data_IF_042649634717
#
_entry.id   IF_042649634717
#
_cell.length_a   1.000
_cell.length_b   1.000
_cell.length_c   1.000
_cell.angle_alpha   90.00
_cell.angle_beta   90.00
_cell.angle_gamma   90.00
#
_symmetry.space_group_name_H-M   'P 1'
#
loop_
_entity.id
_entity.type
_entity.pdbx_description
1 polymer ?
#
# COMPACT_ATOMS: atom_id res chain seq x y z
N UNK A 1 23.10 -17.71 -26.77
CA UNK A 1 22.32 -17.50 -25.40
C UNK A 1 23.80 -17.51 -24.37
N UNK A 2 24.21 -16.50 -24.40
CA UNK A 2 25.04 -16.10 -23.18
C UNK A 2 24.54 -16.93 -21.66
N UNK A 3 24.97 -17.35 -20.97
CA UNK A 3 24.56 -18.11 -19.58
C UNK A 3 24.42 -16.37 -18.87
N UNK A 4 23.30 -16.30 -18.31
CA UNK A 4 23.20 -15.67 -17.38
C UNK A 4 24.39 -15.79 -16.27
N UNK A 5 25.16 -14.85 -15.43
CA UNK A 5 26.44 -15.23 -14.56
C UNK A 5 25.32 -15.76 -13.09
N UNK A 6 26.09 -17.34 -12.96
CA UNK A 6 25.03 -17.46 -11.79
C UNK A 6 25.11 -16.98 -10.50
N UNK A 7 24.06 -16.11 -10.31
CA UNK A 7 24.10 -15.13 -9.24
C UNK A 7 24.66 -15.87 -7.88
N UNK A 8 25.50 -14.99 -7.48
CA UNK A 8 26.28 -15.36 -5.84
C UNK A 8 24.95 -15.27 -5.09
N UNK A 9 23.89 -15.84 -4.50
CA UNK A 9 22.87 -15.36 -3.84
C UNK A 9 23.60 -14.64 -2.02
N UNK A 10 23.92 -15.48 -1.83
CA UNK A 10 25.02 -14.70 -0.95
C UNK A 10 25.77 -13.75 -0.75
N UNK A 11 26.03 -13.07 -1.93
CA UNK A 11 26.70 -11.63 -2.30
C UNK A 11 25.63 -11.01 -2.94
N UNK A 12 24.60 -11.13 -3.41
CA UNK A 12 23.36 -10.79 -3.19
C UNK A 12 22.71 -10.22 -1.78
N UNK A 13 22.34 -11.35 -0.96
CA UNK A 13 22.38 -10.88 0.00
C UNK A 13 22.77 -9.97 1.19
N UNK A 14 24.15 -9.85 0.63
CA UNK A 14 24.90 -9.31 1.64
C UNK A 14 24.95 -7.96 0.91
N UNK A 15 24.80 -7.49 -0.61
CA UNK A 15 24.37 -5.93 -0.95
C UNK A 15 23.14 -5.58 -0.98
N UNK A 16 22.11 -6.67 -0.72
CA UNK A 16 21.02 -6.40 -0.22
C UNK A 16 20.74 -5.81 0.97
N UNK A 17 21.65 -5.83 2.09
CA UNK A 17 21.21 -5.31 3.44
C UNK A 17 22.47 -4.17 3.42
N UNK A 18 23.40 -4.53 2.79
CA UNK A 18 24.12 -2.57 2.96
C UNK A 18 23.44 -1.49 2.35
N UNK A 19 22.62 -2.35 1.17
CA UNK A 19 21.75 -1.37 0.61
C UNK A 19 20.70 -0.59 1.94
N UNK A 20 19.83 -2.04 2.80
CA UNK A 20 19.23 -1.28 4.07
C UNK A 20 20.15 -0.51 4.97
N UNK A 21 20.93 -0.78 5.43
CA UNK A 21 21.87 -0.41 6.13
C UNK A 21 22.32 1.34 5.76
N UNK A 22 22.55 1.81 4.49
CA UNK A 22 22.69 2.67 3.83
C UNK A 22 21.57 3.69 4.12
N UNK A 23 20.56 2.88 3.87
CA UNK A 23 19.13 3.14 3.83
C UNK A 23 18.71 4.05 5.53
N UNK A 24 19.15 3.50 6.41
CA UNK A 24 19.08 4.04 7.41
C UNK A 24 19.25 5.53 8.15
N UNK A 25 18.29 5.87 8.92
CA UNK A 25 18.22 7.28 8.90
C UNK A 25 18.32 7.49 10.40
N UNK A 26 18.69 6.59 11.49
CA UNK A 26 18.72 6.19 12.49
C UNK A 26 17.48 6.21 13.56
N UNK A 27 16.18 6.09 12.89
CA UNK A 27 15.07 5.83 13.24
C UNK A 27 13.91 5.31 12.36
N UNK A 28 14.16 5.67 10.85
CA UNK A 28 13.57 4.45 9.91
C UNK A 28 14.45 4.52 8.76
N UNK A 29 13.82 3.63 7.56
CA UNK A 29 14.78 3.55 6.50
C UNK A 29 13.92 4.13 5.59
N UNK A 30 14.89 5.21 4.25
CA UNK A 30 14.73 5.90 3.57
C UNK A 30 14.47 4.48 2.25
N UNK A 31 13.32 4.80 1.14
CA UNK A 31 13.08 3.70 0.01
C UNK A 31 14.18 4.14 -1.19
N UNK A 32 14.83 5.09 -0.64
CA UNK A 32 15.29 5.86 -1.64
C UNK A 32 15.89 7.48 -1.13
N UNK A 33 17.67 7.20 -1.37
CA UNK A 33 18.06 8.61 -0.83
C UNK A 33 18.22 9.57 -2.03
N UNK A 34 17.67 10.48 -1.54
CA UNK A 34 17.17 11.89 -2.50
C UNK A 34 16.00 11.79 -2.97
N UNK A 35 15.30 10.71 -3.24
CA UNK A 35 13.81 11.01 -3.90
C UNK A 35 13.00 10.57 -2.97
N UNK A 36 13.01 9.98 -2.17
CA UNK A 36 12.32 9.41 -0.98
C UNK A 36 12.69 9.42 0.43
N UNK A 37 12.79 10.91 0.85
CA UNK A 37 14.03 11.39 2.03
C UNK A 37 13.15 10.89 3.50
N UNK A 38 12.32 10.08 3.20
CA UNK A 38 11.66 10.00 4.53
C UNK A 38 10.96 8.61 5.24
N UNK A 39 10.57 8.27 5.97
CA UNK A 39 9.70 6.66 6.06
C UNK A 39 8.30 6.49 5.46
N UNK A 40 8.27 5.38 4.34
CA UNK A 40 7.11 5.21 3.59
C UNK A 40 6.14 4.28 4.81
N UNK A 41 4.68 4.00 4.65
CA UNK A 41 4.57 2.63 5.60
C UNK A 41 4.42 1.74 5.33
N UNK A 42 4.12 1.55 3.51
CA UNK A 42 4.16 -0.04 2.79
C UNK A 42 5.25 -0.56 2.81
N UNK A 43 6.24 0.39 2.76
CA UNK A 43 8.22 0.12 2.16
C UNK A 43 8.93 -0.18 3.82
N UNK A 44 8.39 0.83 4.77
CA UNK A 44 8.50 0.16 6.40
C UNK A 44 8.36 -1.39 6.37
N UNK A 45 7.35 -1.68 6.06
CA UNK A 45 6.53 -2.75 6.29
C UNK A 45 7.51 -4.41 5.64
N UNK A 46 8.11 -4.15 4.19
CA UNK A 46 8.95 -4.44 3.24
C UNK A 46 10.40 -4.48 3.85
N UNK A 47 10.35 -3.34 4.72
CA UNK A 47 12.03 -3.41 4.93
C UNK A 47 11.97 -4.27 6.14
N UNK A 48 11.07 -4.22 7.27
CA UNK A 48 11.08 -5.29 8.98
C UNK A 48 10.87 -6.63 7.80
N UNK A 49 10.13 -6.93 7.26
CA UNK A 49 10.31 -8.41 5.88
C UNK A 49 11.83 -8.52 6.06
N UNK A 50 13.01 -7.57 4.96
CA UNK A 50 14.17 -8.09 4.71
C UNK A 50 15.10 -7.75 6.29
N UNK A 51 15.14 -6.96 7.06
CA UNK A 51 15.78 -7.57 8.17
C UNK A 51 14.94 -8.61 8.83
N UNK A 52 14.01 -9.31 9.24
CA UNK A 52 13.33 -9.98 10.12
C UNK A 52 14.40 -11.07 10.86
N UNK A 53 15.07 -11.81 9.55
CA UNK A 53 16.25 -12.85 9.38
C UNK A 53 17.26 -12.78 10.21
N UNK A 54 18.20 -11.49 9.24
CA UNK A 54 19.57 -10.95 9.36
C UNK A 54 20.13 -10.11 10.73
N UNK A 55 18.29 -9.27 11.00
CA UNK A 55 18.83 -7.79 11.65
C UNK A 55 17.38 -7.60 12.50
N UNK A 56 16.98 -8.74 13.43
CA UNK A 56 15.62 -8.97 14.07
C UNK A 56 15.56 -7.12 14.84
N UNK A 57 16.72 -6.71 15.59
CA UNK A 57 16.63 -5.22 16.93
C UNK A 57 16.40 -4.33 15.84
N UNK A 58 16.85 -4.13 14.10
CA UNK A 58 16.77 -3.03 13.79
C UNK A 58 15.03 -3.06 12.81
N UNK A 59 14.39 -4.75 12.61
CA UNK A 59 12.70 -4.92 11.94
C UNK A 59 12.00 -4.65 13.58
N UNK A 60 12.94 -4.13 14.52
CA UNK A 60 11.83 -4.01 15.48
C UNK A 60 11.44 -2.51 15.90
N UNK A 61 12.55 -1.79 15.57
CA UNK A 61 12.88 -0.55 15.38
C UNK A 61 12.45 0.39 14.25
N UNK A 62 12.24 -0.42 13.07
CA UNK A 62 11.64 0.14 11.98
C UNK A 62 10.33 0.29 12.03
N UNK A 63 9.55 -0.97 12.70
CA UNK A 63 8.17 -1.09 12.99
C UNK A 63 7.39 0.07 13.97
N UNK A 64 8.25 -0.17 14.90
CA UNK A 64 7.94 0.63 16.02
C UNK A 64 8.65 2.46 15.77
N UNK A 65 9.26 2.94 15.06
CA UNK A 65 9.56 3.89 14.06
C UNK A 65 7.90 4.45 13.61
N UNK A 66 7.45 3.33 12.78
CA UNK A 66 6.80 3.86 11.86
C UNK A 66 5.53 3.99 12.61
N UNK A 67 5.11 3.00 13.82
CA UNK A 67 4.25 3.06 14.50
C UNK A 67 4.23 4.28 15.39
N UNK A 68 4.90 4.74 15.54
CA UNK A 68 5.14 6.46 16.33
C UNK A 68 4.32 7.29 15.57
N UNK A 69 4.24 7.03 14.37
CA UNK A 69 3.09 8.24 13.47
C UNK A 69 1.77 7.56 13.71
N UNK A 70 1.10 6.38 14.22
CA UNK A 70 0.00 6.24 14.27
C UNK A 70 -0.72 7.71 14.69
N UNK A 71 -1.90 7.96 14.07
CA UNK A 71 -3.07 8.41 15.00
C UNK A 71 -3.77 8.28 15.86
N UNK A 72 -4.32 8.96 17.06
CA UNK A 72 -5.81 8.38 17.77
C UNK A 72 -6.17 7.85 17.51
N UNK A 73 -6.96 8.04 16.23
CA UNK A 73 -8.31 7.14 15.21
C UNK A 73 -7.66 5.94 15.05
N UNK A 74 -6.33 5.54 15.01
CA UNK A 74 -6.11 4.34 14.62
C UNK A 74 -5.43 4.33 13.25
N UNK A 75 -5.19 4.81 12.09
CA UNK A 75 -4.90 5.62 11.48
C UNK A 75 -3.11 5.26 11.39
N UNK A 76 -2.48 4.77 10.45
CA UNK A 76 -1.11 5.02 10.27
C UNK A 76 -0.95 5.21 8.87
N UNK A 77 -0.19 6.76 9.16
CA UNK A 77 0.09 7.40 7.94
C UNK A 77 0.86 7.10 6.74
N UNK A 78 0.47 7.21 5.96
CA UNK A 78 1.73 6.23 4.54
C UNK A 78 3.09 6.96 4.81
N UNK A 79 3.20 8.36 5.32
CA UNK A 79 4.85 9.49 5.67
C UNK A 79 4.48 9.95 6.66
N UNK A 80 6.00 9.05 7.44
CA UNK A 80 6.78 9.71 8.90
C UNK A 80 7.87 10.44 8.68
N UNK A 81 7.17 12.08 8.63
CA UNK A 81 8.74 13.04 8.00
C UNK A 81 10.10 12.89 9.44
N UNK A 82 10.95 12.75 8.51
CA UNK A 82 12.06 13.09 9.45
C UNK A 82 12.71 14.27 9.55
N UNK A 83 12.39 14.73 8.22
CA UNK A 83 13.16 16.15 7.83
C UNK A 83 12.14 17.19 7.05
N UNK A 84 11.78 18.28 7.55
CA UNK A 84 11.25 18.87 7.10
C UNK A 84 11.31 19.51 5.30
N UNK A 85 10.17 19.35 4.71
CA UNK A 85 10.67 20.46 3.75
C UNK A 85 11.20 19.28 2.15
N UNK A 86 11.99 18.46 2.56
CA UNK A 86 12.45 17.73 1.53
C UNK A 86 12.14 17.01 0.97
N UNK A 87 10.81 16.99 0.87
CA UNK A 87 9.62 15.98 -0.23
C UNK A 87 8.55 17.21 -0.22
N UNK A 88 7.60 16.93 -1.47
CA UNK A 88 6.58 17.52 -1.60
C UNK A 88 5.96 16.68 -2.10
N UNK A 89 4.59 16.88 -1.54
CA UNK A 89 4.14 17.32 -0.63
C UNK A 89 4.60 17.55 0.53
N UNK A 90 5.21 18.57 1.42
CA UNK A 90 5.98 18.18 2.93
C UNK A 90 4.88 18.05 3.70
N UNK A 91 5.62 18.38 5.34
CA UNK A 91 4.59 18.51 6.20
C UNK A 91 3.93 20.05 6.40
N UNK A 92 4.66 21.55 5.66
CA UNK A 92 3.86 22.52 5.67
C UNK A 92 2.35 22.71 4.74
N UNK A 93 2.10 21.25 3.98
CA UNK A 93 1.35 20.92 2.94
C UNK A 93 0.40 19.88 3.79
N UNK A 94 0.73 19.01 4.51
CA UNK A 94 -0.26 18.15 4.89
C UNK A 94 -1.04 18.72 6.47
N UNK A 95 0.04 19.47 7.18
CA UNK A 95 -0.25 20.66 8.81
C UNK A 95 -1.11 19.55 9.18
N UNK A 96 -0.46 18.30 9.13
CA UNK A 96 -1.40 17.03 10.18
C UNK A 96 -0.98 17.74 11.61
N UNK A 97 0.08 18.24 11.99
CA UNK A 97 -0.08 19.13 13.38
C UNK A 97 -0.96 19.76 14.18
N UNK A 98 -1.69 20.40 13.15
CA UNK A 98 -2.91 21.13 13.44
C UNK A 98 -4.26 20.02 13.96
N UNK A 99 -4.59 19.05 13.55
CA UNK A 99 -5.50 17.90 14.18
C UNK A 99 -5.05 17.07 15.58
N UNK A 100 -6.11 17.23 16.12
CA UNK A 100 -6.00 16.85 17.19
C UNK A 100 -5.95 15.07 17.63
N UNK A 101 -6.22 14.80 16.64
CA UNK A 101 -5.37 13.04 16.75
C UNK A 101 -4.53 12.70 16.27
N UNK A 102 -3.69 13.47 15.92
CA UNK A 102 -2.14 13.09 14.98
C UNK A 102 -0.74 13.23 16.13
N UNK A 103 -0.22 12.30 15.75
CA UNK A 103 0.61 12.42 16.77
C UNK A 103 1.91 13.54 16.51
N UNK A 104 3.08 13.76 17.91
CA UNK A 104 3.73 14.79 17.64
C UNK A 104 4.26 14.71 16.64
N UNK A 105 5.06 13.87 15.88
CA UNK A 105 5.64 13.39 14.97
C UNK A 105 4.77 14.06 13.58
N UNK A 106 5.33 14.81 12.76
CA UNK A 106 5.17 14.91 11.10
C UNK A 106 4.68 14.18 10.34
N UNK A 107 3.69 13.85 9.89
CA UNK A 107 2.85 12.91 9.18
C UNK A 107 2.20 13.24 8.13
N UNK A 108 2.03 12.56 7.19
CA UNK A 108 1.18 12.97 6.08
C UNK A 108 -0.69 12.60 6.55
N UNK A 109 -1.28 12.87 6.00
CA UNK A 109 -2.88 12.83 6.16
C UNK A 109 -3.65 11.38 5.44
N UNK A 110 -2.92 10.56 4.77
CA UNK A 110 -3.24 9.79 3.91
C UNK A 110 -2.85 8.04 4.57
N UNK A 111 -3.26 7.32 4.47
CA UNK A 111 -2.87 5.89 4.79
C UNK A 111 -2.25 4.83 3.83
N UNK A 112 -1.72 3.56 3.69
CA UNK A 112 -0.93 3.12 2.60
C UNK A 112 -1.64 1.50 2.76
N UNK A 113 -1.45 0.45 1.78
CA UNK A 113 -1.86 -0.69 2.11
C UNK A 113 -1.18 -1.51 3.60
N UNK A 114 -2.16 -2.20 4.52
CA UNK A 114 -1.91 -2.59 4.97
C UNK A 114 -0.72 -3.86 5.86
N UNK A 115 0.33 -3.68 5.36
CA UNK A 115 1.23 -4.64 5.41
C UNK A 115 1.88 -5.64 6.45
N UNK A 116 1.56 -4.07 7.64
CA UNK A 116 2.43 -3.99 8.79
C UNK A 116 2.06 -5.86 10.07
N UNK A 117 0.88 -6.42 9.93
CA UNK A 117 0.65 -7.55 10.42
C UNK A 117 1.48 -8.54 9.46
N UNK A 118 1.51 -8.76 8.51
CA UNK A 118 2.35 -10.02 7.75
C UNK A 118 3.76 -9.25 8.16
N UNK A 119 4.26 -8.13 7.96
CA UNK A 119 5.70 -8.22 8.05
C UNK A 119 6.19 -8.31 10.20
N UNK A 120 5.49 -7.98 10.77
CA UNK A 120 5.23 -8.19 12.45
C UNK A 120 5.12 -10.33 13.00
N UNK A 121 4.40 -10.95 11.77
CA UNK A 121 4.11 -12.07 11.23
C UNK A 121 5.34 -12.72 11.18
N UNK A 122 5.99 -11.85 10.31
CA UNK A 122 7.23 -12.57 9.47
C UNK A 122 8.69 -12.34 10.28
N UNK A 123 8.63 -11.47 11.37
CA UNK A 123 9.74 -11.09 12.16
C UNK A 123 9.26 -11.94 13.67
N UNK A 124 8.00 -11.85 14.23
CA UNK A 124 7.95 -13.47 14.85
C UNK A 124 8.19 -14.62 14.70
N UNK A 125 8.04 -15.11 13.31
CA UNK A 125 8.42 -16.45 12.61
C UNK A 125 9.60 -16.67 12.95
N UNK A 126 10.95 -15.44 12.65
CA UNK A 126 12.43 -15.44 12.90
C UNK A 126 12.53 -15.24 14.47
N UNK A 127 11.75 -14.78 15.10
CA UNK A 127 12.47 -14.53 16.52
C UNK A 127 12.03 -14.88 17.60
N UNK A 128 10.84 -15.17 17.17
CA UNK A 128 9.56 -16.23 18.79
C UNK A 128 9.65 -14.98 19.66
N UNK A 129 9.38 -13.90 19.36
CA UNK A 129 9.34 -12.98 20.66
C UNK A 129 8.29 -12.49 20.97
N UNK A 130 7.56 -13.02 21.46
CA UNK A 130 6.20 -12.72 21.97
C UNK A 130 6.08 -11.45 23.01
N UNK A 131 6.80 -10.92 23.54
CA UNK A 131 6.50 -9.57 24.28
C UNK A 131 6.47 -8.45 23.08
N UNK A 132 7.54 -8.68 22.26
CA UNK A 132 7.10 -7.80 21.02
C UNK A 132 5.69 -7.88 20.21
N UNK A 133 5.57 -9.15 20.05
CA UNK A 133 4.05 -9.69 19.54
C UNK A 133 3.03 -8.92 20.61
N UNK A 134 3.23 -8.49 21.62
CA UNK A 134 2.16 -8.13 22.81
C UNK A 134 1.87 -6.67 22.49
N UNK A 135 3.48 -6.21 22.69
CA UNK A 135 3.92 -4.77 22.30
C UNK A 135 2.99 -4.06 20.98
N UNK A 136 3.16 -4.87 19.84
CA UNK A 136 2.76 -4.22 18.35
C UNK A 136 1.51 -4.59 18.26
N UNK A 137 1.00 -5.75 18.18
CA UNK A 137 -0.56 -5.87 18.16
C UNK A 137 -1.54 -5.18 18.14
N UNK A 138 -1.88 -4.34 19.53
CA UNK A 138 -2.64 -3.31 19.84
C UNK A 138 -2.62 -2.29 18.85
N UNK A 139 -1.65 -1.94 18.35
CA UNK A 139 -1.29 -0.66 17.07
C UNK A 139 -1.77 -1.39 16.32
N UNK A 140 -1.40 -2.40 15.43
CA UNK A 140 -2.23 -3.17 14.53
C UNK A 140 -3.65 -3.20 14.23
N UNK A 141 -4.05 -3.91 15.55
CA UNK A 141 -5.66 -3.93 15.27
C UNK A 141 -6.52 -2.36 15.62
N UNK A 142 -6.06 -1.40 15.98
CA UNK A 142 -6.54 -0.51 15.78
C UNK A 142 -6.48 0.66 14.44
N UNK A 143 -5.34 0.00 13.72
CA UNK A 143 -5.16 0.05 12.51
C UNK A 143 -6.38 -0.81 11.49
N UNK A 144 -6.72 -1.51 11.78
CA UNK A 144 -7.64 -2.13 11.11
C UNK A 144 -9.13 -2.05 11.32
N UNK A 145 -9.25 -1.36 12.69
CA UNK A 145 -10.32 -0.77 12.94
C UNK A 145 -10.73 0.47 12.69
N UNK A 146 -9.47 1.37 12.64
CA UNK A 146 -9.56 2.65 11.32
C UNK A 146 -9.83 2.09 10.06
N UNK A 147 -9.42 1.60 9.26
CA UNK A 147 -9.96 1.24 8.37
C UNK A 147 -11.28 0.38 7.61
N UNK A 148 -12.02 -0.27 8.89
CA UNK A 148 -13.22 -1.26 8.72
C UNK A 148 -14.17 -0.04 9.31
N UNK A 149 -14.03 1.06 10.20
CA UNK A 149 -15.09 2.32 10.49
C UNK A 149 -14.81 3.39 9.10
N UNK A 150 -13.75 4.10 9.32
CA UNK A 150 -13.32 5.00 8.62
C UNK A 150 -13.09 5.07 6.90
N UNK A 151 -12.98 3.82 6.52
CA UNK A 151 -12.94 3.76 5.43
C UNK A 151 -13.50 2.51 4.52
N UNK A 152 -14.26 1.69 5.31
CA UNK A 152 -16.01 1.43 4.94
C UNK A 152 -16.74 2.37 4.34
N UNK A 153 -16.56 3.25 2.84
CA UNK A 153 -17.74 3.97 2.78
C UNK A 153 -18.47 3.65 1.71
N UNK A 154 -18.25 2.57 1.31
CA UNK A 154 -19.54 1.66 0.60
C UNK A 154 -20.57 0.41 1.44
N UNK A 155 -20.42 0.26 2.55
CA UNK A 155 -21.15 -0.11 3.88
C UNK A 155 -20.82 -1.84 3.72
N UNK A 156 -19.77 -2.03 2.98
CA UNK A 156 -19.96 -3.67 2.26
C UNK A 156 -18.47 -4.81 3.32
N UNK A 157 -17.81 -3.50 4.02
CA UNK A 157 -16.62 -4.18 4.49
C UNK A 157 -15.06 -4.45 3.93
N UNK A 158 -15.20 -3.47 2.97
CA UNK A 158 -14.03 -3.26 2.06
C UNK A 158 -13.42 -1.55 2.15
N UNK A 159 -12.35 -1.46 2.27
CA UNK A 159 -11.95 0.21 2.89
C UNK A 159 -11.52 0.86 1.54
N UNK A 160 -12.12 1.66 1.28
CA UNK A 160 -11.99 2.57 -0.13
C UNK A 160 -10.26 3.80 0.19
N UNK A 161 -9.72 3.83 -0.59
CA UNK A 161 -8.85 4.52 -1.08
C UNK A 161 -9.63 5.81 -1.67
N UNK A 162 -8.87 7.00 -0.70
CA UNK A 162 -9.69 8.31 -0.93
C UNK A 162 -8.60 9.64 -1.67
N UNK A 163 -7.61 8.82 -2.30
CA UNK A 163 -6.32 9.34 -3.39
C UNK A 163 -5.41 8.49 -4.00
N UNK A 164 -5.06 8.73 -4.69
CA UNK A 164 -3.88 7.42 -5.78
C UNK A 164 -3.01 6.87 -5.04
N UNK A 165 -2.24 7.82 -4.19
CA UNK A 165 -0.73 7.60 -3.58
C UNK A 165 -1.37 6.59 -2.54
N UNK A 166 -2.92 6.48 -2.04
CA UNK A 166 -2.52 5.04 -1.03
C UNK A 166 -2.98 3.71 -0.90
N UNK A 167 -3.27 3.50 -2.92
CA UNK A 167 -2.60 2.13 -3.49
C UNK A 167 -1.81 1.70 -3.42
N UNK A 168 -0.29 2.67 -3.39
CA UNK A 168 0.93 2.25 -3.29
C UNK A 168 1.02 2.66 -4.84
N UNK A 169 0.22 2.43 -5.65
CA UNK A 169 0.22 3.13 -7.34
C UNK A 169 -0.31 3.81 -7.81
N UNK A 170 0.60 5.05 -7.79
CA UNK A 170 0.30 6.39 -7.57
C UNK A 170 -0.48 7.03 -8.97
N UNK A 171 0.59 6.49 -9.88
CA UNK A 171 -0.36 6.98 -11.58
C UNK A 171 -0.76 5.75 -12.27
N UNK A 172 -1.19 4.54 -11.63
CA UNK A 172 -2.03 3.46 -12.37
C UNK A 172 -3.08 3.61 -13.26
N UNK A 173 -3.16 3.14 -14.47
CA UNK A 173 -4.00 3.78 -15.41
C UNK A 173 -5.39 3.47 -14.89
N UNK A 174 -5.62 2.52 -13.44
CA UNK A 174 -7.10 2.48 -13.34
C UNK A 174 -7.64 4.29 -12.59
N UNK A 175 -7.02 4.61 -12.27
CA UNK A 175 -6.92 6.21 -11.39
C UNK A 175 -7.35 6.94 -12.29
N UNK A 176 -6.97 6.54 -13.75
CA UNK A 176 -7.38 7.73 -14.92
C UNK A 176 -8.63 8.26 -15.26
N UNK A 177 -9.74 7.31 -15.24
CA UNK A 177 -11.09 8.11 -15.20
C UNK A 177 -11.72 8.78 -13.99
N UNK A 178 -11.27 8.02 -12.85
CA UNK A 178 -11.79 9.07 -11.37
C UNK A 178 -10.58 10.28 -11.68
N UNK A 179 -9.72 10.56 -11.94
CA UNK A 179 -8.98 11.88 -12.14
C UNK A 179 -9.17 12.96 -13.04
N UNK A 180 -9.60 11.91 -14.24
CA UNK A 180 -9.92 13.22 -15.40
C UNK A 180 -11.35 13.55 -15.17
N UNK A 181 -11.95 13.08 -14.45
CA UNK A 181 -13.77 13.71 -13.58
C UNK A 181 -13.35 14.80 -12.30
N UNK A 182 -12.24 15.05 -12.45
CA UNK A 182 -11.81 15.91 -11.02
C UNK A 182 -11.83 17.24 -12.22
N UNK A 183 -11.96 18.42 -10.88
CA UNK A 183 -11.94 19.87 -11.77
C UNK A 183 -10.28 19.99 -12.57
N UNK A 184 -10.37 20.80 -13.34
CA UNK A 184 -9.03 21.27 -14.02
C UNK A 184 -8.43 21.94 -12.95
N UNK A 185 -7.18 21.95 -12.45
CA UNK A 185 -6.64 22.56 -11.52
C UNK A 185 -5.03 22.80 -12.12
N UNK A 186 -4.75 23.80 -11.17
CA UNK A 186 -3.47 24.49 -11.71
C UNK A 186 -2.46 25.29 -10.73
N UNK A 187 -1.94 24.16 -10.21
CA UNK A 187 -1.12 24.62 -8.83
C UNK A 187 0.40 25.76 -9.10
N UNK A 188 0.43 26.82 -9.05
CA UNK A 188 1.74 27.67 -9.30
C UNK A 188 2.95 27.22 -8.39
N UNK A 189 3.70 26.00 -8.13
CA UNK A 189 4.50 25.80 -7.18
C UNK A 189 5.63 26.59 -7.65
N UNK A 190 5.98 28.04 -6.84
CA UNK A 190 6.99 28.40 -6.69
C UNK A 190 8.12 27.59 -5.86
N UNK A 191 9.33 27.28 -6.80
CA UNK A 191 10.36 26.92 -6.33
C UNK A 191 10.92 25.69 -6.15
N UNK A 192 9.96 25.26 -6.69
CA UNK A 192 10.20 23.05 -7.16
C UNK A 192 10.61 22.71 -8.30
N UNK A 193 11.71 22.60 -8.73
CA UNK A 193 12.20 21.71 -10.40
C UNK A 193 11.98 20.24 -9.61
N UNK A 194 10.91 19.45 -9.69
CA UNK A 194 10.69 18.51 -10.04
C UNK A 194 11.04 17.74 -11.32
N UNK A 195 12.45 17.32 -11.56
CA UNK A 195 13.44 16.99 -12.32
C UNK A 195 12.80 15.47 -12.95
N UNK A 196 11.59 15.44 -12.59
CA UNK A 196 10.75 14.90 -13.03
C UNK A 196 9.44 14.61 -13.80
N UNK A 197 9.22 16.11 -13.96
CA UNK A 197 7.44 16.12 -14.41
C UNK A 197 7.80 15.77 -15.43
N UNK A 198 6.38 15.11 -15.61
CA UNK A 198 6.06 14.35 -17.69
C UNK A 198 5.02 15.32 -17.55
N UNK A 199 4.99 16.05 -18.73
CA UNK A 199 4.10 16.62 -19.21
C UNK A 199 2.73 16.81 -18.89
N UNK A 200 2.47 15.46 -18.86
CA UNK A 200 0.85 14.93 -18.31
C UNK A 200 0.67 14.20 -17.29
N UNK A 201 1.61 14.87 -16.43
CA UNK A 201 1.65 14.28 -14.93
C UNK A 201 0.12 14.70 -14.27
N UNK A 202 -0.36 13.82 -13.21
CA UNK A 202 -2.18 14.22 -12.15
C UNK A 202 -1.48 15.01 -11.42
N UNK A 203 -0.26 15.06 -10.83
CA UNK A 203 0.46 15.65 -9.27
C UNK A 203 -0.36 16.72 -9.08
N UNK A 204 -0.92 18.60 -9.92
CA UNK A 204 -1.77 19.06 -9.53
C UNK A 204 -3.38 18.32 -8.76
N UNK A 205 -4.03 17.28 -9.56
CA UNK A 205 -4.78 16.82 -9.11
C UNK A 205 -4.47 15.94 -7.20
N UNK A 206 -3.51 15.37 -7.60
CA UNK A 206 -2.82 14.84 -5.96
C UNK A 206 -2.41 15.83 -5.13
N UNK A 207 -2.08 16.72 -5.43
CA UNK A 207 -1.98 17.65 -4.22
C UNK A 207 -3.44 18.35 -4.17
N UNK A 208 -4.15 18.65 -4.94
CA UNK A 208 -5.70 19.20 -4.68
C UNK A 208 -6.32 18.47 -3.66
N UNK A 209 -6.11 16.93 -4.08
CA UNK A 209 -7.44 15.71 -3.29
C UNK A 209 -6.66 16.03 -1.95
N UNK A 210 -5.24 15.86 -1.68
CA UNK A 210 -4.53 16.41 -0.49
C UNK A 210 -5.12 17.04 0.69
N UNK A 211 -5.19 18.57 -0.21
CA UNK A 211 -5.47 19.76 0.53
C UNK A 211 -7.12 19.53 1.00
N UNK A 212 -7.86 19.22 -0.13
CA UNK A 212 -9.19 19.08 -0.14
C UNK A 212 -9.41 18.12 1.17
N UNK A 213 -9.21 17.01 1.21
CA UNK A 213 -9.10 15.94 2.37
C UNK A 213 -8.88 16.83 3.96
N UNK A 214 -7.13 17.61 3.34
CA UNK A 214 -6.63 18.36 5.05
C UNK A 214 -7.79 19.54 5.96
N UNK A 215 -8.50 20.52 4.38
CA UNK A 215 -9.31 21.64 5.03
C UNK A 215 -10.76 20.89 5.16
N UNK A 216 -10.94 20.25 4.67
CA UNK A 216 -12.16 19.20 5.57
C UNK A 216 -12.09 18.96 7.35
N UNK A 217 -10.48 18.94 7.88
CA UNK A 217 -9.91 18.45 8.94
C UNK A 217 -9.78 17.04 8.96
N UNK A 218 -9.56 15.96 7.90
CA UNK A 218 -9.57 15.02 7.98
C UNK A 218 -10.34 13.88 8.68
N UNK A 219 -11.88 14.15 7.96
CA UNK A 219 -13.19 14.18 8.59
C UNK A 219 -13.52 12.58 8.14
N UNK A 220 -14.12 11.55 8.50
CA UNK A 220 -14.31 10.35 7.53
C UNK A 220 -16.01 10.72 7.34
N UNK A 221 -16.49 11.69 7.89
CA UNK A 221 -17.88 11.90 7.58
C UNK A 221 -17.73 13.12 5.95
N UNK A 222 -16.78 13.29 5.73
CA UNK A 222 -16.85 14.04 4.62
C UNK A 222 -15.93 13.26 3.29
N UNK A 223 -15.41 11.96 3.72
CA UNK A 223 -14.89 11.21 3.07
C UNK A 223 -16.39 10.29 2.25
N UNK A 224 -16.94 10.30 3.36
CA UNK A 224 -18.68 9.13 2.46
C UNK A 224 -19.13 10.47 1.96
N UNK A 225 -19.66 11.79 2.57
CA UNK A 225 -20.46 12.30 1.64
C UNK A 225 -19.53 13.67 0.95
N UNK A 226 -18.60 13.76 0.89
CA UNK A 226 -18.42 15.34 -0.35
C UNK A 226 -17.19 14.81 -1.02
N UNK A 227 -16.13 13.70 -0.79
CA UNK A 227 -15.15 13.46 -1.22
C UNK A 227 -14.98 13.70 -2.54
N UNK A 228 -14.54 13.38 -3.62
CA UNK A 228 -14.69 13.30 -5.16
C UNK A 228 -14.00 12.33 -5.55
N UNK A 229 -13.01 11.35 -4.64
CA UNK A 229 -12.49 9.84 -5.26
C UNK A 229 -12.62 9.25 -4.29
N UNK A 230 -12.80 8.26 -4.22
CA UNK A 230 -13.61 7.33 -3.33
C UNK A 230 -13.60 5.38 -4.03
N UNK A 231 -12.31 4.71 -4.10
CA UNK A 231 -11.89 3.41 -4.83
C UNK A 231 -11.81 2.58 -3.64
N UNK A 232 -12.75 1.27 -4.01
CA UNK A 232 -12.61 -0.02 -3.53
C UNK A 232 -11.86 -0.73 -4.43
N UNK A 233 -10.11 -0.61 -3.84
CA UNK A 233 -9.21 -1.60 -4.79
C UNK A 233 -8.62 -2.53 -4.30
N UNK A 234 -8.71 -3.66 -5.68
CA UNK A 234 -8.62 -5.19 -4.56
C UNK A 234 -7.31 -5.46 -4.67
N UNK A 235 -5.82 -4.62 -4.79
CA UNK A 235 -4.38 -5.00 -4.05
C UNK A 235 -4.59 -4.39 -2.29
N UNK A 236 -4.84 -2.93 -2.22
CA UNK A 236 -5.47 -2.89 -0.67
C UNK A 236 -6.26 -3.57 -0.11
N UNK A 237 -7.23 -4.15 -0.20
CA UNK A 237 -8.35 -5.19 0.32
C UNK A 237 -7.52 -6.53 0.08
N UNK A 238 -6.76 -7.21 -0.54
CA UNK A 238 -6.20 -8.50 -0.73
C UNK A 238 -4.82 -8.28 0.27
N UNK A 239 -4.37 -7.16 0.54
CA UNK A 239 -3.31 -6.85 1.37
C UNK A 239 -4.04 -6.72 2.49
N UNK A 240 -5.29 -5.95 2.97
CA UNK A 240 -5.68 -6.05 3.85
C UNK A 240 -6.27 -7.29 4.62
N UNK A 241 -6.83 -8.33 3.80
CA UNK A 241 -7.33 -9.29 4.24
C UNK A 241 -5.93 -10.72 4.56
N UNK A 242 -5.20 -10.50 4.03
CA UNK A 242 -3.80 -11.13 4.48
C UNK A 242 -3.14 -10.72 5.96
N UNK A 243 -3.39 -9.57 5.74
CA UNK A 243 -3.35 -8.85 6.99
C UNK A 243 -4.19 -9.44 8.26
N UNK A 244 -5.67 -9.00 8.00
CA UNK A 244 -6.27 -9.88 9.08
C UNK A 244 -5.83 -11.28 9.40
N UNK A 245 -5.84 -12.34 8.42
CA UNK A 245 -5.08 -13.55 8.56
C UNK A 245 -3.65 -13.62 9.86
N UNK A 246 -2.71 -12.52 9.50
CA UNK A 246 -1.55 -12.53 9.70
C UNK A 246 -1.77 -12.21 11.75
N UNK A 247 -2.90 -11.07 11.65
CA UNK A 247 -3.50 -10.79 13.30
C UNK A 247 -3.55 -11.93 13.71
N UNK A 248 -5.08 -12.66 13.08
CA UNK A 248 -5.67 -13.78 13.82
C UNK A 248 -4.40 -15.14 13.95
N UNK A 249 -3.37 -14.79 13.36
CA UNK A 249 -2.36 -16.04 14.18
C UNK A 249 -1.45 -15.06 14.86
N UNK A 250 -1.26 -14.07 15.35
CA UNK A 250 -1.02 -13.65 16.32
C UNK A 250 -1.67 -13.60 17.61
N UNK A 251 -2.66 -13.52 17.36
CA UNK A 251 -3.88 -12.63 18.62
C UNK A 251 -3.33 -13.75 19.49
N UNK A 252 -3.22 -15.62 19.54
CA UNK A 252 -3.12 -15.60 20.94
C UNK A 252 -1.50 -15.64 21.40
N UNK A 253 -0.69 -15.57 20.30
CA UNK A 253 0.71 -14.98 20.87
C UNK A 253 0.36 -13.90 21.98
N UNK A 254 0.12 -12.57 21.19
CA UNK A 254 -0.54 -11.49 22.14
C UNK A 254 -1.71 -11.98 23.32
N UNK A 255 -2.26 -12.91 23.36
CA UNK A 255 -3.06 -12.76 24.44
C UNK A 255 -4.61 -12.74 24.02
N UNK A 256 -5.44 -12.85 22.94
CA UNK A 256 -6.77 -12.09 22.21
C UNK A 256 -7.06 -12.82 21.79
N UNK A 257 -8.06 -12.74 21.33
CA UNK A 257 -9.08 -13.92 20.19
C UNK A 257 -8.94 -13.54 19.07
N UNK A 258 -8.42 -14.63 18.51
CA UNK A 258 -8.34 -14.44 16.86
C UNK A 258 -9.49 -14.26 15.93
N UNK A 259 -11.15 -14.82 16.50
CA UNK A 259 -12.26 -14.79 15.74
C UNK A 259 -12.61 -13.38 14.89
N UNK A 260 -12.62 -12.25 15.64
CA UNK A 260 -12.73 -11.01 15.07
C UNK A 260 -11.79 -11.10 13.69
N UNK A 261 -10.27 -11.23 13.88
CA UNK A 261 -9.71 -11.24 12.65
C UNK A 261 -10.12 -11.97 10.91
N UNK A 262 -10.47 -13.28 11.47
CA UNK A 262 -10.97 -14.39 11.10
C UNK A 262 -12.47 -13.65 10.26
N UNK A 263 -13.24 -13.53 11.02
CA UNK A 263 -14.28 -12.75 10.79
C UNK A 263 -14.23 -11.71 9.70
N UNK A 264 -13.43 -10.57 9.85
CA UNK A 264 -12.83 -9.88 9.09
C UNK A 264 -12.23 -10.03 7.69
N UNK A 265 -10.95 -10.85 7.79
CA UNK A 265 -11.08 -11.12 6.93
C UNK A 265 -11.89 -12.15 5.82
N UNK A 266 -13.00 -13.11 6.33
CA UNK A 266 -14.08 -13.43 5.49
C UNK A 266 -14.88 -12.30 4.93
N UNK A 267 -15.19 -11.42 5.57
CA UNK A 267 -16.19 -10.02 4.89
C UNK A 267 -15.14 -9.50 3.83
N UNK A 268 -14.25 -9.34 3.95
CA UNK A 268 -13.29 -8.81 2.76
C UNK A 268 -12.85 -9.92 1.37
N UNK A 269 -13.10 -10.73 2.17
CA UNK A 269 -13.32 -11.71 0.59
C UNK A 269 -14.63 -11.90 0.02
N UNK A 270 -15.77 -12.14 0.94
CA UNK A 270 -16.59 -12.24 0.31
C UNK A 270 -16.97 -11.19 -0.50
N UNK A 271 -16.97 -9.91 0.20
CA UNK A 271 -17.42 -8.44 -0.44
C UNK A 271 -16.19 -8.28 -1.57
N UNK A 272 -15.11 -8.80 -1.90
CA UNK A 272 -13.86 -8.54 -3.14
C UNK A 272 -15.05 -9.28 -4.37
N UNK A 273 -15.63 -10.38 -3.70
CA UNK A 273 -16.14 -11.45 -4.86
C UNK A 273 -17.47 -10.99 -5.52
N UNK A 274 -18.34 -10.44 -4.21
CA UNK A 274 -19.32 -10.31 -4.65
C UNK A 274 -18.99 -8.70 -5.46
N UNK A 275 -18.71 -7.88 -5.30
CA UNK A 275 -18.33 -6.35 -5.62
C UNK A 275 -17.54 -6.16 -6.74
N UNK A 276 -16.40 -6.79 -7.04
CA UNK A 276 -14.75 -6.25 -7.41
C UNK A 276 -14.94 -7.13 -8.49
N UNK A 277 -15.32 -8.76 -8.96
CA UNK A 277 -15.29 -9.56 -9.63
C UNK A 277 -15.86 -8.76 -11.10
N UNK A 278 -15.35 -9.21 -12.05
CA UNK A 278 -16.20 -9.81 -13.23
C UNK A 278 -15.41 -10.18 -14.54
N UNK A 279 -14.86 -11.67 -14.38
CA UNK A 279 -13.97 -12.13 -15.28
C UNK A 279 -12.40 -12.02 -14.44
N UNK A 280 -12.47 -10.55 -13.98
CA UNK A 280 -11.32 -10.54 -13.03
C UNK A 280 -11.51 -9.47 -11.95
N UNK A 281 -11.14 -8.99 -10.71
CA UNK A 281 -10.91 -8.01 -9.84
C UNK A 281 -10.52 -6.77 -10.78
N UNK A 282 -11.26 -6.04 -10.50
CA UNK A 282 -10.82 -4.54 -10.92
C UNK A 282 -11.64 -3.35 -9.96
N UNK A 283 -11.12 -2.30 -9.72
CA UNK A 283 -11.33 -1.38 -8.78
C UNK A 283 -12.85 -1.34 -8.73
N UNK A 284 -13.47 -0.88 -7.94
CA UNK A 284 -15.09 0.04 -7.86
C UNK A 284 -14.57 1.24 -7.59
N UNK A 285 -15.41 2.19 -8.74
CA UNK A 285 -15.67 3.77 -8.45
C UNK A 285 -16.58 3.90 -7.09
N UNK A 286 -16.80 4.32 -6.23
CA UNK A 286 -17.54 4.46 -5.30
C UNK A 286 -19.15 5.60 -5.91
N UNK A 287 -18.16 6.71 -6.40
CA UNK A 287 -18.59 8.26 -7.11
C UNK A 287 -19.37 7.68 -8.46
N UNK A 288 -19.07 6.61 -9.06
CA UNK A 288 -19.96 6.33 -10.33
C UNK A 288 -21.03 5.54 -10.07
N UNK A 289 -20.47 4.52 -8.70
CA UNK A 289 -20.91 2.63 -8.52
C UNK A 289 -20.54 1.91 -9.26
N UNK A 290 -19.28 2.38 -10.36
CA UNK A 290 -19.24 1.43 -11.40
C UNK A 290 -17.29 0.69 -11.37
N UNK A 291 -17.47 -0.47 -11.96
CA UNK A 291 -16.05 -1.12 -11.97
C UNK A 291 -15.14 -0.34 -13.36
N UNK A 292 -14.08 0.00 -12.55
CA UNK A 292 -12.96 0.70 -13.47
C UNK A 292 -12.24 -0.28 -13.60
N UNK A 293 -12.92 -0.59 -15.94
CA UNK A 293 -12.52 -1.70 -16.56
C UNK A 293 -10.61 -2.29 -16.99
N UNK A 294 -10.06 -1.64 -16.32
CA UNK A 294 -8.27 -1.45 -16.36
C UNK A 294 -7.64 -2.73 -15.42
N UNK A 295 -7.50 -4.03 -16.36
CA UNK A 295 -6.65 -4.04 -15.53
C UNK A 295 -5.16 -4.39 -15.19
N UNK A 296 -4.82 -4.37 -13.91
CA UNK A 296 -3.26 -3.78 -13.65
C UNK A 296 -2.92 -5.12 -12.85
N UNK A 297 -1.43 -4.53 -12.23
CA UNK A 297 -1.01 -5.55 -11.11
C UNK A 297 -1.97 -5.75 -9.81
N UNK A 298 -2.81 -4.60 -9.74
CA UNK A 298 -3.41 -4.66 -8.42
C UNK A 298 -4.96 -5.38 -8.40
N UNK A 299 -5.44 -5.84 -9.96
CA UNK A 299 -6.34 -6.96 -9.98
C UNK A 299 -5.82 -7.97 -9.13
N UNK A 300 -4.64 -8.27 -9.41
CA UNK A 300 -4.38 -9.98 -8.71
C UNK A 300 -3.73 -9.76 -7.01
N UNK A 301 -4.14 -8.67 -6.56
CA UNK A 301 -4.15 -8.66 -4.42
C UNK A 301 -4.89 -9.53 -4.73
N UNK A 302 -6.35 -10.17 -4.63
CA UNK A 302 -7.22 -11.09 -3.81
C UNK A 302 -6.43 -12.36 -3.99
N UNK A 303 -5.44 -12.72 -4.85
CA UNK A 303 -4.50 -13.92 -5.12
C UNK A 303 -3.94 -14.30 -3.54
N UNK A 304 -3.53 -12.88 -2.53
CA UNK A 304 -2.98 -13.29 -1.59
C UNK A 304 -3.71 -14.21 -0.32
N UNK A 305 -5.77 -14.32 -0.62
CA UNK A 305 -6.28 -14.68 0.14
C UNK A 305 -6.17 -16.69 -0.07
N UNK A 306 -5.62 -17.32 0.96
CA UNK A 306 -5.90 -19.05 0.29
C UNK A 306 -6.91 -19.35 0.52
N UNK A 307 -8.02 -18.64 0.71
CA UNK A 307 -9.07 -19.10 0.62
C UNK A 307 -9.87 -18.68 -0.05
N UNK A 308 -9.64 -18.13 -1.32
CA UNK A 308 -10.16 -17.56 -2.74
C UNK A 308 -10.37 -18.70 -3.22
N UNK A 309 -12.24 -18.72 -3.90
CA UNK A 309 -12.40 -19.88 -4.23
C UNK A 309 -12.19 -20.09 -6.21
N UNK A 310 -12.17 -21.43 -6.04
CA UNK A 310 -11.21 -21.75 -6.86
C UNK A 310 -11.49 -21.39 -8.27
N UNK A 311 -12.97 -20.71 -8.73
CA UNK A 311 -13.01 -20.44 -10.33
C UNK A 311 -12.57 -18.96 -10.50
N UNK A 312 -12.56 -17.83 -9.36
CA UNK A 312 -11.81 -16.75 -9.05
C UNK A 312 -10.47 -17.25 -9.24
N UNK A 313 -9.62 -18.18 -8.56
CA UNK A 313 -8.57 -18.22 -8.81
C UNK A 313 -7.80 -18.92 -9.93
N UNK A 314 -9.01 -19.93 -10.68
CA UNK A 314 -8.27 -20.28 -11.99
C UNK A 314 -8.46 -19.26 -13.02
N UNK A 315 -9.06 -18.21 -12.94
CA UNK A 315 -9.14 -17.46 -13.86
C UNK A 315 -8.65 -16.20 -13.52
N UNK A 316 -8.21 -15.79 -12.20
CA UNK A 316 -7.19 -14.96 -12.31
C UNK A 316 -5.56 -15.32 -12.34
N UNK A 317 -5.17 -16.43 -12.42
CA UNK A 317 -3.63 -17.21 -12.50
C UNK A 317 -4.07 -17.12 -14.29
N UNK A 318 -5.35 -17.88 -14.64
CA UNK A 318 -5.00 -17.72 -16.64
C UNK A 318 -4.84 -16.26 -17.07
N UNK A 319 -5.64 -15.20 -16.26
CA UNK A 319 -5.55 -13.57 -16.77
C UNK A 319 -3.96 -13.42 -16.49
N UNK A 320 -3.15 -13.39 -15.64
CA UNK A 320 -1.44 -13.70 -15.07
C UNK A 320 -0.81 -14.33 -15.99
N UNK A 321 -1.28 -15.81 -16.71
CA UNK A 321 -0.33 -15.93 -17.36
C UNK A 321 -0.46 -15.65 -18.72
N UNK A 322 -1.68 -15.10 -19.08
CA UNK A 322 -1.98 -14.71 -20.71
C UNK A 322 -0.70 -14.23 -21.21
N UNK A 323 -0.97 -14.05 -22.65
CA UNK A 323 -0.03 -13.14 -23.18
C UNK A 323 -0.33 -11.49 -22.92
N UNK A 324 -1.82 -11.38 -21.76
CA UNK A 324 -1.57 -9.70 -21.60
C UNK A 324 -0.76 -9.58 -20.13
N UNK A 325 0.19 -10.51 -19.71
CA UNK A 325 1.08 -10.17 -18.53
C UNK A 325 2.29 -11.09 -18.47
N UNK A 326 2.61 -12.39 -17.73
CA UNK A 326 3.56 -13.02 -17.85
C UNK A 326 3.57 -14.19 -19.59
N UNK A 327 2.25 -14.54 -19.65
CA UNK A 327 2.65 -15.23 -21.13
C UNK A 327 3.25 -14.51 -22.52
N UNK A 328 3.69 -13.17 -21.91
CA UNK A 328 4.51 -12.56 -23.06
C UNK A 328 5.74 -11.93 -22.26
N UNK A 329 5.65 -11.83 -21.46
CA UNK A 329 6.88 -11.13 -20.50
C UNK A 329 7.65 -12.04 -20.05
N UNK A 330 7.13 -13.32 -19.21
CA UNK A 330 7.95 -13.91 -18.08
C UNK A 330 7.73 -13.21 -16.74
N UNK A 331 8.36 -13.50 -15.69
CA UNK A 331 8.87 -13.14 -14.53
C UNK A 331 9.69 -12.16 -14.78
N UNK A 332 9.84 -10.84 -14.02
CA UNK A 332 9.01 -10.62 -12.75
C UNK A 332 7.42 -9.51 -14.04
N UNK A 333 6.29 -10.10 -13.38
CA UNK A 333 5.00 -9.47 -14.15
C UNK A 333 5.22 -8.00 -14.07
N UNK A 334 4.25 -7.31 -15.60
CA UNK A 334 4.09 -5.65 -15.59
C UNK A 334 3.35 -4.95 -14.32
N UNK A 335 3.19 -3.99 -14.46
CA UNK A 335 2.42 -3.10 -14.01
C UNK A 335 1.08 -2.96 -14.23
N UNK A 336 1.34 -2.64 -15.75
CA UNK A 336 -0.29 -3.03 -16.39
C UNK A 336 -0.15 -3.92 -17.60
N UNK A 337 -1.29 -4.29 -17.78
CA UNK A 337 -0.93 -5.58 -19.55
C UNK A 337 -0.44 -4.73 -20.37
N UNK A 338 0.10 -5.38 -21.02
CA UNK A 338 0.81 -4.94 -21.78
C UNK A 338 0.42 -4.69 -23.47
N UNK A 339 -0.91 -4.79 -23.59
CA UNK A 339 -1.74 -5.04 -24.97
C UNK A 339 -3.00 -3.93 -24.07
N UNK A 340 -3.04 -2.65 -23.11
CA UNK A 340 -3.47 -1.73 -22.78
C UNK A 340 -3.11 -0.41 -23.67
N UNK A 341 -3.93 0.48 -23.88
CA UNK A 341 -3.61 1.63 -24.61
C UNK A 341 -2.30 2.70 -24.00
N UNK A 342 -2.95 2.37 -22.39
CA UNK A 342 -2.15 2.97 -21.46
C UNK A 342 -0.78 2.98 -20.80
N UNK A 343 -0.42 1.43 -21.47
CA UNK A 343 0.87 0.61 -21.42
C UNK A 343 2.39 1.47 -21.85
N UNK A 344 3.13 1.55 -20.57
CA UNK A 344 4.50 2.73 -21.20
C UNK A 344 5.08 1.95 -20.78
N UNK A 345 6.35 1.50 -21.24
CA UNK A 345 7.55 0.84 -20.08
C UNK A 345 8.43 1.89 -19.76
N UNK A 346 8.26 3.16 -19.82
CA UNK A 346 9.53 3.99 -18.77
C UNK A 346 8.88 4.45 -18.09
N UNK A 347 7.22 4.56 -17.59
CA UNK A 347 6.40 5.35 -16.84
C UNK A 347 5.87 4.72 -15.93
N UNK A 348 6.49 4.37 -14.27
CA UNK A 348 5.96 4.19 -13.34
C UNK A 348 5.01 3.36 -13.18
N UNK A 349 4.24 3.39 -12.67
CA UNK A 349 2.74 2.25 -12.70
C UNK A 349 2.04 2.03 -13.46
N UNK A 350 2.75 2.42 -14.95
CA UNK A 350 1.69 1.98 -16.13
C UNK A 350 2.69 0.88 -17.45
N UNK A 351 3.47 0.05 -16.26
CA UNK A 351 4.07 -1.11 -17.27
C UNK A 351 5.07 -1.84 -16.57
N UNK A 352 6.34 -0.66 -16.37
CA UNK A 352 7.35 -1.10 -14.99
C UNK A 352 7.10 -2.32 -14.48
N UNK A 353 8.00 -3.25 -14.42
CA UNK A 353 7.67 -4.22 -13.01
C UNK A 353 8.34 -4.01 -12.08
N UNK A 354 7.30 -4.23 -10.52
CA UNK A 354 8.38 -3.77 -9.80
C UNK A 354 8.49 -4.61 -8.85
N UNK A 355 9.65 -4.65 -7.69
CA UNK A 355 9.92 -5.81 -7.21
C UNK A 355 8.69 -6.09 -5.66
N UNK A 356 8.38 -5.08 -5.22
CA UNK A 356 7.25 -5.51 -4.12
C UNK A 356 5.69 -5.96 -4.46
N UNK A 357 5.27 -5.65 -5.62
CA UNK A 357 4.15 -6.46 -5.64
C UNK A 357 4.67 -7.79 -6.67
N UNK A 358 6.00 -7.88 -7.37
CA UNK A 358 5.89 -9.20 -7.03
C UNK A 358 6.25 -10.27 -6.47
N UNK A 359 7.22 -10.15 -5.38
CA UNK A 359 7.15 -9.95 -4.00
C UNK A 359 5.84 -11.05 -3.07
N UNK A 360 5.04 -9.66 -3.32
CA UNK A 360 3.20 -10.03 -3.10
C UNK A 360 2.62 -11.25 -4.06
N UNK A 361 2.77 -11.20 -5.72
CA UNK A 361 2.07 -12.61 -6.06
C UNK A 361 3.23 -13.43 -6.07
N UNK A 362 4.15 -13.74 -5.08
CA UNK A 362 5.79 -14.62 -5.39
C UNK A 362 4.99 -15.57 -3.93
N UNK A 363 4.80 -14.48 -3.08
CA UNK A 363 4.18 -15.16 -1.58
C UNK A 363 2.56 -15.95 -1.71
N UNK A 364 1.73 -15.16 -2.88
CA UNK A 364 0.41 -15.94 -3.09
C UNK A 364 0.66 -17.43 -3.95
N UNK A 365 1.61 -17.12 -4.47
CA UNK A 365 1.73 -18.50 -5.34
C UNK A 365 2.70 -19.71 -4.18
#
# INVERSE_FOLDING_TARGET
MEARPAVDDAALGREALAVLEANWTGSGTVPAPGLYPHQWSWDSAFVVIGLARHRPDRAREELLSLLSGQWATGMVPHIVFHTREAYFPGPSVWRSQEHESAPRVFTSGLTSPPLHALALRCLYRHTGDVAFVRRAFPMLVAQHNYLASARDLGGAGLAAIVHPWESGMDDSPAWDEPLAALPVIGYGYRNLELGERHPDSDHDRYVWLAMRYRDAGYRAAYLRDEHPFAIEDPMFNGIWLASCQALAELAPIAGADAGPHLHQAERIRQAMIDRLWDGCFYPRDLRTDRLIKVCTVGSFGPLLDPGLPGDQLHASVEMLESARFMGATGYPVPSCEIRAAQFDRTRYWRGPSWVNTNWLLRRAA
#
